data_IF_929641918887
#
_entry.id   IF_929641918887
#
_cell.length_a   1.000
_cell.length_b   1.000
_cell.length_c   1.000
_cell.angle_alpha   90.00
_cell.angle_beta   90.00
_cell.angle_gamma   90.00
#
_symmetry.space_group_name_H-M   'P 1'
#
loop_
_entity.id
_entity.type
_entity.pdbx_description
1 polymer ?
#
# COMPACT_ATOMS: atom_id res chain seq x y z
N UNK A 1 17.24 -43.44 0.90
CA UNK A 1 18.05 -43.56 1.98
C UNK A 1 19.33 -43.93 1.79
N UNK A 2 20.25 -42.94 1.92
CA UNK A 2 21.53 -42.93 1.56
C UNK A 2 22.13 -41.57 2.40
N UNK A 3 22.26 -42.06 4.22
CA UNK A 3 22.52 -41.53 5.43
C UNK A 3 24.22 -41.77 5.44
N UNK A 4 24.59 -40.79 4.68
CA UNK A 4 26.13 -41.07 4.80
C UNK A 4 26.22 -40.51 6.23
N UNK A 5 26.86 -40.82 7.58
CA UNK A 5 26.91 -39.89 9.26
C UNK A 5 28.30 -39.45 8.92
N UNK A 6 28.76 -38.53 7.66
CA UNK A 6 29.85 -37.80 7.96
C UNK A 6 29.85 -36.72 7.20
N UNK A 7 28.63 -36.22 6.26
CA UNK A 7 28.74 -35.09 5.97
C UNK A 7 28.50 -34.03 6.81
N UNK A 8 29.20 -32.62 7.35
CA UNK A 8 28.64 -31.94 7.70
C UNK A 8 27.84 -30.91 7.64
N UNK A 9 26.40 -30.90 8.02
CA UNK A 9 25.50 -30.04 7.13
C UNK A 9 26.04 -28.19 7.64
N UNK A 10 26.08 -27.37 6.76
CA UNK A 10 26.76 -26.11 6.72
C UNK A 10 25.67 -25.09 6.52
N UNK A 11 24.50 -25.67 6.64
CA UNK A 11 23.34 -24.81 6.54
C UNK A 11 23.58 -24.02 7.45
N UNK A 12 23.31 -24.19 8.75
CA UNK A 12 23.62 -23.13 9.73
C UNK A 12 25.04 -22.46 9.93
N UNK A 13 25.93 -22.67 8.61
CA UNK A 13 26.93 -21.56 8.99
C UNK A 13 26.69 -19.92 8.11
N UNK A 14 25.54 -20.42 6.94
CA UNK A 14 25.18 -19.12 6.17
C UNK A 14 24.31 -18.15 7.01
N UNK A 15 24.35 -17.30 6.34
CA UNK A 15 23.21 -15.90 6.80
C UNK A 15 22.38 -15.62 5.64
N UNK A 16 21.66 -16.80 5.70
CA UNK A 16 20.40 -16.36 5.00
C UNK A 16 19.43 -15.86 5.30
N UNK A 17 18.49 -14.61 4.42
CA UNK A 17 17.90 -13.87 4.68
C UNK A 17 16.34 -14.37 4.98
N UNK A 18 15.81 -14.03 6.23
CA UNK A 18 14.76 -14.65 6.65
C UNK A 18 13.99 -13.45 7.11
N UNK A 19 12.39 -14.10 6.77
CA UNK A 19 11.70 -12.64 6.96
C UNK A 19 10.42 -13.24 7.21
N UNK A 20 9.13 -12.95 7.66
CA UNK A 20 7.91 -13.46 7.87
C UNK A 20 6.78 -12.59 7.00
N UNK A 21 7.61 -11.71 5.81
CA UNK A 21 6.93 -11.58 4.09
C UNK A 21 6.83 -12.74 3.59
N UNK A 22 5.61 -12.84 3.21
CA UNK A 22 4.91 -14.24 2.53
C UNK A 22 5.54 -13.39 0.68
N UNK A 23 6.00 -14.41 0.18
CA UNK A 23 6.13 -14.26 -1.48
C UNK A 23 5.21 -13.96 -1.84
N UNK A 24 3.62 -14.75 -1.46
CA UNK A 24 2.88 -14.61 -2.55
C UNK A 24 2.38 -12.99 -1.48
N UNK A 25 1.41 -12.16 -2.15
CA UNK A 25 0.82 -11.53 -2.01
C UNK A 25 -0.28 -11.67 -1.33
N UNK A 26 -1.55 -12.74 -1.52
CA UNK A 26 -2.78 -12.69 -0.91
C UNK A 26 -3.26 -11.47 -1.08
N UNK A 27 -3.47 -10.94 -1.99
CA UNK A 27 -4.32 -9.07 -1.98
C UNK A 27 -6.08 -9.20 -1.96
N UNK A 28 -7.03 -9.86 -2.27
CA UNK A 28 -7.67 -10.15 -2.41
C UNK A 28 -8.36 -10.60 -0.33
N UNK A 29 -7.45 -11.05 -0.16
CA UNK A 29 -7.98 -10.84 1.55
C UNK A 29 -7.18 -9.68 2.44
N UNK A 30 -5.71 -9.64 1.74
CA UNK A 30 -5.24 -8.27 2.72
C UNK A 30 -5.60 -7.26 2.34
N UNK A 31 -6.10 -6.48 1.01
CA UNK A 31 -6.92 -4.94 0.66
C UNK A 31 -7.65 -4.61 1.34
N UNK A 32 -8.39 -5.47 1.91
CA UNK A 32 -9.65 -4.93 3.21
C UNK A 32 -9.13 -4.63 3.92
N UNK A 33 -8.36 -6.00 4.83
CA UNK A 33 -7.85 -4.95 5.89
C UNK A 33 -7.04 -3.97 6.04
N UNK A 34 -6.27 -3.70 4.58
CA UNK A 34 -5.57 -1.99 5.12
C UNK A 34 -6.41 -1.03 4.76
N UNK A 35 -7.69 -1.64 4.05
CA UNK A 35 -8.36 0.05 4.03
C UNK A 35 -9.54 0.08 5.43
N UNK A 36 -9.23 -0.78 5.91
CA UNK A 36 -10.04 -1.02 7.91
C UNK A 36 -8.81 -0.33 8.13
N UNK A 37 -7.47 -0.26 8.25
CA UNK A 37 -6.75 -0.19 8.96
C UNK A 37 -7.02 1.27 8.97
N UNK A 38 -6.63 2.18 7.55
CA UNK A 38 -6.55 3.63 7.07
C UNK A 38 -8.32 3.62 8.02
N UNK A 39 -9.02 3.45 7.69
CA UNK A 39 -10.17 3.97 8.42
C UNK A 39 -10.07 4.29 10.17
N UNK A 40 -9.32 3.47 10.86
CA UNK A 40 -9.54 3.01 11.99
C UNK A 40 -8.61 4.32 12.53
N UNK A 41 -7.31 4.05 11.55
CA UNK A 41 -6.48 5.47 12.06
C UNK A 41 -6.59 6.69 12.02
N UNK A 42 -8.18 6.80 11.35
CA UNK A 42 -8.61 7.73 10.49
C UNK A 42 -7.35 9.04 9.77
N UNK A 43 -6.46 8.13 8.61
CA UNK A 43 -5.80 8.45 7.70
C UNK A 43 -5.44 9.53 7.42
N UNK A 44 -6.64 10.15 6.96
CA UNK A 44 -6.50 11.30 5.88
C UNK A 44 -6.62 12.28 6.89
N UNK A 45 -7.09 12.09 8.09
CA UNK A 45 -7.21 13.41 8.89
C UNK A 45 -5.97 13.71 9.11
N UNK A 46 -5.56 12.69 9.70
CA UNK A 46 -4.17 12.92 9.94
C UNK A 46 -2.80 13.39 9.10
N UNK A 47 -3.47 12.97 8.09
CA UNK A 47 -1.93 13.30 6.52
C UNK A 47 -2.60 15.54 6.38
N UNK A 48 -3.86 15.23 7.08
CA UNK A 48 -4.27 16.90 6.75
C UNK A 48 -3.84 17.87 7.69
N UNK A 49 -4.07 17.32 9.01
CA UNK A 49 -2.99 18.02 10.32
C UNK A 49 -1.82 17.98 9.96
N UNK A 50 -0.86 16.89 9.59
CA UNK A 50 0.49 17.37 9.19
C UNK A 50 0.68 18.10 8.08
N UNK A 51 0.04 17.84 7.44
CA UNK A 51 0.35 19.21 6.52
C UNK A 51 -0.04 20.48 6.69
N UNK A 52 -1.36 20.71 7.64
CA UNK A 52 -1.60 21.99 8.18
C UNK A 52 -0.14 22.44 8.84
N UNK A 53 0.36 21.36 10.09
CA UNK A 53 1.27 21.77 11.30
C UNK A 53 2.93 21.92 10.49
N UNK A 54 2.85 21.65 9.69
CA UNK A 54 4.25 21.41 8.87
C UNK A 54 3.87 23.08 7.47
N UNK A 55 2.89 23.87 7.72
CA UNK A 55 2.31 25.17 6.92
C UNK A 55 2.56 24.31 5.38
N UNK A 56 2.30 23.57 4.69
CA UNK A 56 2.40 22.83 3.20
C UNK A 56 1.54 24.25 2.36
N UNK A 57 1.89 24.61 1.50
CA UNK A 57 1.31 25.03 0.61
C UNK A 57 -0.08 23.56 0.14
N UNK A 58 -1.20 24.64 0.20
CA UNK A 58 -2.39 24.05 -0.48
C UNK A 58 -2.06 23.68 -1.87
N UNK A 59 -2.72 22.27 -2.12
CA UNK A 59 -2.85 22.04 -3.39
C UNK A 59 -3.86 21.52 -3.58
N UNK A 60 -4.77 21.94 -4.56
CA UNK A 60 -6.67 20.85 -4.93
C UNK A 60 -5.75 20.05 -6.28
N UNK A 61 -6.74 18.99 -6.64
CA UNK A 61 -7.11 18.60 -7.86
C UNK A 61 -8.55 18.21 -7.71
N UNK A 62 -8.89 18.89 -8.85
CA UNK A 62 -10.48 18.94 -8.80
C UNK A 62 -10.98 18.03 -9.64
N UNK A 63 -11.87 17.21 -8.98
CA UNK A 63 -12.24 15.55 -9.44
C UNK A 63 -13.68 16.01 -9.88
N UNK A 64 -13.71 15.68 -11.37
CA UNK A 64 -15.04 15.70 -12.01
C UNK A 64 -16.00 14.97 -11.29
N UNK A 65 -17.52 14.96 -10.90
CA UNK A 65 -18.37 14.53 -10.39
C UNK A 65 -18.85 13.03 -10.94
N UNK A 66 -18.46 11.98 -11.07
CA UNK A 66 -19.16 10.65 -11.87
C UNK A 66 -20.48 10.84 -11.75
N UNK A 67 -20.84 10.39 -13.02
CA UNK A 67 -23.02 9.84 -12.87
C UNK A 67 -23.21 9.08 -12.07
N UNK A 68 -23.78 9.41 -11.66
CA UNK A 68 -24.48 8.69 -10.15
C UNK A 68 -25.22 7.15 -10.81
N UNK A 69 -25.38 6.38 -12.61
CA UNK A 69 -25.82 5.91 -12.92
C UNK A 69 -24.93 4.59 -13.49
N UNK A 70 -25.28 3.44 -12.45
CA UNK A 70 -24.55 1.97 -13.25
C UNK A 70 -23.24 1.86 -12.64
N UNK A 71 -22.47 0.54 -12.87
CA UNK A 71 -21.79 0.17 -12.42
C UNK A 71 -20.08 0.63 -12.82
N UNK A 72 -19.10 0.59 -11.92
CA UNK A 72 -17.96 1.27 -11.90
C UNK A 72 -17.44 0.03 -13.02
N UNK A 73 -16.62 0.95 -14.28
CA UNK A 73 -16.34 0.76 -15.42
C UNK A 73 -14.59 0.64 -15.65
N UNK A 74 -13.69 -0.03 -15.98
CA UNK A 74 -12.26 -0.37 -15.50
C UNK A 74 -12.20 1.35 -16.12
N UNK A 75 -12.29 2.34 -16.81
CA UNK A 75 -12.50 3.60 -16.95
C UNK A 75 -12.03 4.50 -15.76
N UNK A 76 -13.82 4.06 -15.02
CA UNK A 76 -13.86 4.92 -13.42
C UNK A 76 -12.54 4.73 -12.55
N UNK A 77 -12.19 2.81 -12.99
CA UNK A 77 -10.43 2.85 -11.90
C UNK A 77 -10.07 3.60 -12.15
N UNK A 78 -9.22 3.26 -13.67
CA UNK A 78 -8.34 4.21 -13.93
C UNK A 78 -8.31 5.41 -14.05
N UNK A 79 -9.31 6.29 -13.97
CA UNK A 79 -9.34 7.80 -13.69
C UNK A 79 -9.12 8.06 -12.39
N UNK A 80 -9.62 6.96 -11.14
CA UNK A 80 -9.55 7.27 -9.77
C UNK A 80 -8.11 7.04 -9.14
N UNK A 81 -7.33 5.77 -10.13
CA UNK A 81 -6.38 5.86 -9.25
C UNK A 81 -5.02 6.29 -9.75
N UNK A 82 -5.13 6.63 -10.88
CA UNK A 82 -3.93 8.41 -11.62
C UNK A 82 -4.31 9.47 -10.89
N UNK A 83 -5.41 9.95 -10.45
CA UNK A 83 -5.97 10.92 -9.00
C UNK A 83 -5.20 10.57 -8.19
N UNK A 84 -5.08 9.83 -7.26
CA UNK A 84 -5.46 9.16 -6.28
C UNK A 84 -3.33 8.95 -5.87
N UNK A 85 -2.59 8.58 -7.15
CA UNK A 85 -1.18 8.53 -7.39
C UNK A 85 -0.92 10.12 -6.96
N UNK A 86 -1.35 10.82 -7.89
CA UNK A 86 -1.08 12.16 -7.99
C UNK A 86 -1.25 13.14 -6.74
N UNK A 87 -2.24 12.89 -6.10
CA UNK A 87 -2.69 13.32 -4.74
C UNK A 87 -1.52 13.02 -3.91
N UNK A 88 -1.29 11.74 -3.73
CA UNK A 88 -0.32 10.94 -2.78
C UNK A 88 0.76 11.61 -3.33
N UNK A 89 1.82 11.88 -3.94
CA UNK A 89 2.92 11.84 -4.42
C UNK A 89 2.91 13.79 -4.18
N UNK A 90 1.70 14.21 -4.80
CA UNK A 90 2.23 15.57 -3.72
C UNK A 90 2.02 16.08 -2.10
N UNK A 91 1.12 14.97 -1.61
CA UNK A 91 1.00 15.12 -0.33
C UNK A 91 2.63 14.85 0.61
N UNK A 92 3.40 13.86 -0.11
CA UNK A 92 4.70 13.19 0.01
C UNK A 92 5.78 13.83 -0.19
N UNK A 93 5.71 15.18 -1.65
CA UNK A 93 6.59 15.81 -1.79
C UNK A 93 6.99 17.16 -0.91
N UNK A 94 5.82 17.38 -0.10
CA UNK A 94 6.12 18.81 0.95
C UNK A 94 4.92 19.51 0.53
#
# INVERSE_FOLDING_TARGET
MTDSLTDRDYRDTLFLPATEFPMRGGLPKREPDWIRRWDDLNLYDRLRADAKERGAKQWILHDGPPYANGHIHLGTAMNKIVKDIIVRSHQMAG
#
